data_IF_905563452609
#
_entry.id   IF_905563452609
#
_cell.length_a   1.000
_cell.length_b   1.000
_cell.length_c   1.000
_cell.angle_alpha   90.00
_cell.angle_beta   90.00
_cell.angle_gamma   90.00
#
_symmetry.space_group_name_H-M   'P 1'
#
loop_
_entity.id
_entity.type
_entity.pdbx_description
1 polymer ?
#
# COMPACT_ATOMS: atom_id res chain seq x y z
N UNK A 1 26.20 -22.18 -7.68
CA UNK A 1 25.01 -21.66 -6.12
C UNK A 1 24.48 -20.83 -6.41
N UNK A 2 23.01 -21.25 -6.45
CA UNK A 2 22.04 -19.97 -6.18
C UNK A 2 21.50 -19.24 -5.31
N UNK A 3 22.67 -18.47 -4.94
CA UNK A 3 22.61 -17.75 -3.28
C UNK A 3 20.59 -16.80 -3.78
N UNK A 4 19.70 -17.64 -3.17
CA UNK A 4 18.61 -16.78 -3.11
C UNK A 4 18.95 -15.45 -1.81
N UNK A 5 18.52 -14.17 -2.47
CA UNK A 5 19.25 -13.02 -1.42
C UNK A 5 18.56 -13.39 -0.22
N UNK A 6 17.99 -13.39 1.08
CA UNK A 6 17.78 -12.68 1.88
C UNK A 6 16.40 -11.76 1.37
N UNK A 7 15.42 -11.79 1.46
CA UNK A 7 14.34 -10.97 1.18
C UNK A 7 14.87 -9.59 2.53
N UNK A 8 15.56 -8.52 1.64
CA UNK A 8 16.45 -8.14 2.53
C UNK A 8 15.31 -6.82 1.84
N UNK A 9 14.59 -6.60 3.02
CA UNK A 9 13.16 -5.22 3.18
C UNK A 9 14.39 -4.80 3.54
N UNK A 10 14.47 -3.10 2.58
CA UNK A 10 15.73 -2.26 3.58
C UNK A 10 14.54 -1.47 4.27
N UNK A 11 14.92 -1.46 5.47
CA UNK A 11 14.48 -0.40 6.30
C UNK A 11 14.60 1.13 5.76
N UNK A 12 14.96 1.66 4.67
CA UNK A 12 14.49 2.80 4.16
C UNK A 12 13.40 2.55 3.19
N UNK A 13 12.92 1.03 2.75
CA UNK A 13 11.66 0.72 1.74
C UNK A 13 10.40 0.91 3.19
N UNK A 14 10.60 0.78 4.10
CA UNK A 14 9.38 0.53 5.18
C UNK A 14 8.65 1.73 5.56
N UNK A 15 7.34 1.78 5.29
CA UNK A 15 6.11 2.90 5.18
C UNK A 15 5.21 2.90 6.43
N UNK A 16 4.92 3.38 6.90
CA UNK A 16 3.43 3.34 7.67
C UNK A 16 2.32 3.70 6.30
N UNK A 17 1.18 3.21 6.80
CA UNK A 17 -0.17 3.52 5.83
C UNK A 17 -0.08 4.94 5.68
N UNK A 18 0.26 5.95 6.25
CA UNK A 18 0.00 7.33 6.22
C UNK A 18 1.41 7.91 4.83
N UNK A 19 2.32 7.37 4.62
CA UNK A 19 3.52 7.57 4.01
C UNK A 19 3.56 6.96 2.51
N UNK A 20 2.62 5.97 2.71
CA UNK A 20 2.27 5.31 1.05
C UNK A 20 1.06 6.09 0.97
N UNK A 21 0.25 6.54 1.47
CA UNK A 21 -0.96 7.13 1.22
C UNK A 21 -0.58 8.46 0.44
N UNK A 22 0.49 9.16 0.98
CA UNK A 22 0.86 10.57 0.61
C UNK A 22 1.60 9.87 -1.02
N UNK A 23 2.25 8.67 -0.82
CA UNK A 23 3.25 8.19 -2.30
C UNK A 23 2.26 8.11 -3.26
N UNK A 24 1.28 7.15 -3.05
CA UNK A 24 0.05 6.84 -4.02
C UNK A 24 -0.63 7.99 -4.06
N UNK A 25 -0.80 9.14 -3.90
CA UNK A 25 -1.47 10.47 -4.02
C UNK A 25 -2.99 9.67 -3.43
N UNK A 26 -3.34 8.91 -2.21
CA UNK A 26 -4.24 8.41 -1.98
C UNK A 26 -4.73 8.78 -0.73
N UNK A 27 -5.97 8.44 0.15
CA UNK A 27 -6.25 8.51 1.39
C UNK A 27 -5.54 7.39 2.08
N UNK A 28 -5.61 7.43 3.63
CA UNK A 28 -5.19 6.45 4.52
C UNK A 28 -6.05 5.19 4.19
N UNK A 29 -7.08 5.42 4.30
CA UNK A 29 -8.36 4.26 4.36
C UNK A 29 -8.23 3.91 3.32
N UNK A 30 -7.74 4.42 2.22
CA UNK A 30 -7.81 3.50 0.69
C UNK A 30 -6.99 2.27 1.14
N UNK A 31 -5.91 2.42 1.40
CA UNK A 31 -4.41 1.83 2.03
C UNK A 31 -5.36 0.38 2.72
N UNK A 32 -6.33 0.96 3.97
CA UNK A 32 -6.55 -0.37 4.74
C UNK A 32 -7.85 -1.24 4.17
N UNK A 33 -8.47 -0.31 3.05
CA UNK A 33 -9.49 -0.88 1.79
C UNK A 33 -8.78 -2.14 0.85
N UNK A 34 -7.81 -1.50 0.63
CA UNK A 34 -6.63 -2.61 0.18
C UNK A 34 -6.39 -3.84 0.47
N UNK A 35 -5.88 -3.74 1.59
CA UNK A 35 -5.57 -4.45 2.67
C UNK A 35 -6.89 -5.59 2.87
N UNK A 36 -8.00 -4.79 3.55
CA UNK A 36 -9.11 -5.65 3.32
C UNK A 36 -9.82 -6.34 2.05
N UNK A 37 -9.95 -5.78 0.96
CA UNK A 37 -10.53 -5.92 -0.29
C UNK A 37 -9.74 -7.26 -1.14
N UNK A 38 -8.26 -6.73 -1.26
CA UNK A 38 -7.63 -7.83 -1.81
C UNK A 38 -6.79 -8.99 -1.16
N UNK A 39 -6.91 -9.79 -1.14
CA UNK A 39 -5.91 -11.15 -0.43
C UNK A 39 -4.48 -10.90 -0.49
N UNK A 40 -3.86 -10.42 -2.20
CA UNK A 40 -3.20 -10.74 -2.71
C UNK A 40 -2.52 -8.88 -2.42
N UNK A 41 -2.86 -8.10 -1.53
CA UNK A 41 -2.06 -7.00 -1.04
C UNK A 41 -1.29 -7.43 -0.51
N UNK A 42 -0.11 -6.59 -0.46
CA UNK A 42 0.98 -7.26 1.08
C UNK A 42 0.54 -7.20 1.90
N UNK A 43 1.19 -8.52 3.16
CA UNK A 43 0.97 -8.44 4.16
C UNK A 43 1.98 -7.38 5.35
N UNK A 44 1.51 -6.13 6.19
CA UNK A 44 2.21 -5.38 6.59
C UNK A 44 3.23 -6.33 7.79
N UNK A 45 4.45 -5.91 7.36
CA UNK A 45 5.70 -6.59 7.70
C UNK A 45 6.03 -6.56 9.31
N UNK A 46 5.22 -4.97 9.69
CA UNK A 46 5.42 -5.17 10.98
C UNK A 46 3.75 -4.08 11.05
N UNK A 47 2.88 -4.85 12.91
CA UNK A 47 2.37 -3.74 13.78
C UNK A 47 3.53 -2.90 14.85
N UNK A 48 2.92 -1.53 14.33
CA UNK A 48 3.61 -0.63 15.56
C UNK A 48 2.13 -0.01 16.09
N UNK A 49 2.75 1.03 17.38
CA UNK A 49 1.85 1.28 18.24
C UNK A 49 0.85 2.45 16.90
N UNK A 50 1.14 3.00 16.35
CA UNK A 50 1.05 3.61 14.94
C UNK A 50 0.42 3.40 14.70
N UNK A 51 0.36 1.80 14.14
CA UNK A 51 -0.24 1.17 13.20
C UNK A 51 0.18 0.36 11.84
N UNK A 52 0.02 -0.12 11.05
CA UNK A 52 1.11 -0.91 10.30
C UNK A 52 1.61 -0.74 9.69
N UNK A 53 3.02 -1.03 9.51
CA UNK A 53 3.98 -1.00 8.51
C UNK A 53 4.00 -1.90 7.34
N UNK A 54 4.22 -1.04 6.11
CA UNK A 54 4.15 -1.94 5.23
C UNK A 54 5.62 -1.80 3.90
N UNK A 55 6.17 -2.75 2.77
CA UNK A 55 7.41 -2.53 2.03
C UNK A 55 6.62 -1.61 1.04
N UNK A 56 7.25 -0.01 1.05
CA UNK A 56 6.89 0.53 -0.34
C UNK A 56 6.85 -0.02 -1.61
N UNK A 57 8.21 -0.78 -1.82
CA UNK A 57 8.71 -1.24 -2.77
C UNK A 57 7.64 -2.68 -3.44
N UNK A 58 6.72 -3.71 -2.20
CA UNK A 58 5.53 -4.66 -2.52
C UNK A 58 4.76 -3.64 -2.97
N UNK A 59 4.10 -2.25 -2.23
CA UNK A 59 3.12 -2.19 -2.24
C UNK A 59 3.13 -1.65 -4.09
N UNK A 60 4.01 -0.73 -3.71
CA UNK A 60 4.28 -0.22 -5.51
C UNK A 60 4.29 -0.95 -6.13
N UNK A 61 4.62 -2.00 -6.20
CA UNK A 61 4.98 -3.61 -7.31
C UNK A 61 3.18 -4.11 -7.35
N UNK A 62 3.02 -4.34 -6.49
CA UNK A 62 1.49 -4.56 -6.70
C UNK A 62 0.34 -3.68 -7.06
N UNK A 63 0.79 -2.15 -6.93
CA UNK A 63 -0.13 -1.19 -7.50
C UNK A 63 0.35 -1.14 -9.09
N UNK A 64 1.29 -1.44 -9.94
CA UNK A 64 1.44 -1.32 -10.71
C UNK A 64 1.68 -2.55 -11.88
N UNK A 65 1.75 -3.91 -11.03
CA UNK A 65 1.45 -5.04 -11.65
C UNK A 65 -0.21 -4.97 -11.99
N UNK A 66 -1.31 -4.37 -11.38
CA UNK A 66 -2.52 -4.39 -11.48
C UNK A 66 -2.51 -3.83 -12.29
N UNK A 67 -3.58 -3.84 -13.75
CA UNK A 67 -4.30 -3.18 -14.28
C UNK A 67 -5.66 -2.63 -13.86
N UNK A 68 -5.46 -1.30 -13.09
CA UNK A 68 -6.48 -0.58 -12.50
C UNK A 68 -7.54 -0.46 -13.75
N UNK A 69 -8.87 -1.74 -13.61
CA UNK A 69 -9.73 -1.08 -14.13
C UNK A 69 -9.98 0.42 -14.46
N UNK A 70 -10.40 1.03 -15.59
CA UNK A 70 -10.94 2.23 -15.37
C UNK A 70 -12.48 2.52 -14.92
N UNK A 71 -12.46 2.49 -14.02
CA UNK A 71 -13.85 1.99 -13.37
C UNK A 71 -14.17 2.11 -11.24
N UNK A 72 -13.93 3.89 -11.13
CA UNK A 72 -14.84 4.43 -11.50
C UNK A 72 -14.45 5.97 -10.88
N UNK A 73 -14.89 6.64 -11.60
CA UNK A 73 -14.66 8.29 -11.07
C UNK A 73 -15.07 8.63 -9.84
N UNK A 74 -14.28 8.87 -8.32
CA UNK A 74 -14.43 9.49 -7.22
C UNK A 74 -15.63 10.12 -7.23
N UNK A 75 -16.24 10.27 -7.23
CA UNK A 75 -17.49 10.86 -6.86
C UNK A 75 -16.96 12.05 -6.28
N UNK A 76 -16.58 13.22 -6.61
CA UNK A 76 -15.91 14.11 -5.97
C UNK A 76 -16.91 14.10 -4.35
N UNK A 77 -16.30 14.16 -2.83
CA UNK A 77 -17.26 14.16 -1.43
C UNK A 77 -17.61 15.47 -1.79
N UNK A 78 -19.17 15.33 -2.58
CA UNK A 78 -19.82 16.67 -1.90
C UNK A 78 -19.10 17.46 -0.66
N UNK A 79 -19.00 18.54 -0.58
CA UNK A 79 -18.78 19.04 0.88
C UNK A 79 -20.51 19.68 0.55
N UNK A 80 -21.32 19.48 1.42
CA UNK A 80 -22.20 19.88 1.99
C UNK A 80 -22.53 19.46 3.39
N UNK A 81 -23.47 20.68 3.61
CA UNK A 81 -23.24 22.54 3.46
C UNK A 81 -22.18 23.10 4.50
#
# INVERSE_FOLDING_TARGET
MGETPPVSWRLDDLAATGDLAKEHGVHNSTIVSWSTRYADFPAPLRILSTGPVYSKEQVKRWHDGRTWLPGRPRKPRSVQP
#
